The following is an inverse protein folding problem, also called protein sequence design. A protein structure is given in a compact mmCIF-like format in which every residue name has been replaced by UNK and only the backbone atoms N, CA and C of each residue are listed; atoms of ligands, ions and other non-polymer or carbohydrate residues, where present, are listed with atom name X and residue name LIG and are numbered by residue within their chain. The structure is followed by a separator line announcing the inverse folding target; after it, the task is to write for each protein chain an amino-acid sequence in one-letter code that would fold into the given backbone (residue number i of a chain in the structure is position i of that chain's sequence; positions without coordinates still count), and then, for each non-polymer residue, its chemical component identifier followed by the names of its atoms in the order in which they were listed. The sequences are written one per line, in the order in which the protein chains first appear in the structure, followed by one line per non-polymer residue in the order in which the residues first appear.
data_IF_364045142833
#
_entry.id   IF_364045142833
#
_cell.length_a   1.000
_cell.length_b   1.000
_cell.length_c   1.000
_cell.angle_alpha   90.00
_cell.angle_beta   90.00
_cell.angle_gamma   90.00
#
_symmetry.space_group_name_H-M   'P 1'
#
loop_
_entity.id
_entity.type
_entity.pdbx_description
1 polymer ?
#
# COMPACT_ATOMS: atom_id res chain seq x y z
N UNK A 1 -9.83 8.61 2.59
CA UNK A 1 -9.05 9.45 2.32
C UNK A 1 -9.86 10.69 1.77
N UNK A 2 -9.33 11.59 1.27
CA UNK A 2 -9.98 13.43 0.87
C UNK A 2 -10.00 13.78 -0.35
N UNK A 3 -8.36 13.67 -0.99
CA UNK A 3 -8.16 14.36 -1.63
C UNK A 3 -6.92 13.73 -2.39
N UNK A 4 -6.88 14.43 -4.06
CA UNK A 4 -6.31 13.77 -4.52
C UNK A 4 -4.52 14.08 -4.69
N UNK A 5 -4.50 14.62 -4.16
CA UNK A 5 -2.50 14.88 -3.45
C UNK A 5 -2.76 13.86 -2.32
N UNK A 6 -3.38 13.52 -1.58
CA UNK A 6 -2.98 12.40 -0.52
C UNK A 6 -2.86 10.74 -1.83
N UNK A 7 -3.22 11.02 -2.64
CA UNK A 7 -3.54 9.78 -3.68
C UNK A 7 -2.24 9.98 -4.33
N UNK A 8 -1.57 11.23 -5.11
CA UNK A 8 -0.51 11.38 -5.22
C UNK A 8 1.02 10.69 -4.35
N UNK A 9 0.68 11.09 -3.16
CA UNK A 9 1.54 11.28 -2.16
C UNK A 9 1.82 9.71 -1.94
N UNK A 10 0.35 8.84 -1.63
CA UNK A 10 0.69 7.21 -1.10
C UNK A 10 1.14 6.85 -2.76
N UNK A 11 1.29 7.37 -3.53
CA UNK A 11 1.55 6.52 -4.81
C UNK A 11 3.02 6.42 -5.16
N UNK A 12 3.49 7.87 -4.74
CA UNK A 12 4.64 8.53 -5.17
C UNK A 12 5.49 7.93 -3.93
N UNK A 13 5.12 7.36 -2.57
CA UNK A 13 6.01 6.54 -1.73
C UNK A 13 5.67 5.23 -1.84
N UNK A 14 5.00 4.65 -2.31
CA UNK A 14 5.08 2.56 -2.79
C UNK A 14 5.61 2.73 -4.09
N UNK A 15 5.61 3.79 -4.77
CA UNK A 15 6.70 3.67 -6.44
C UNK A 15 7.99 3.78 -5.98
N UNK A 16 8.64 4.36 -4.40
CA UNK A 16 9.74 4.13 -4.41
C UNK A 16 10.38 2.93 -3.86
N UNK A 17 9.12 1.99 -3.48
CA UNK A 17 9.92 0.48 -3.22
C UNK A 17 10.66 0.03 -4.54
N UNK A 18 11.59 -0.50 -4.58
CA UNK A 18 12.12 -1.50 -5.64
C UNK A 18 11.39 -2.60 -5.83
N UNK A 19 10.97 -2.79 -7.72
CA UNK A 19 9.54 -3.84 -8.21
C UNK A 19 8.54 -3.68 -7.16
N UNK A 20 8.17 -2.35 -6.98
CA UNK A 20 6.71 -1.96 -6.78
C UNK A 20 5.97 -0.92 -7.96
N UNK A 21 4.79 -1.06 -8.58
CA UNK A 21 4.37 -0.67 -9.09
C UNK A 21 2.91 -0.53 -8.67
N UNK A 22 2.56 1.22 -8.00
CA UNK A 22 1.95 1.49 -7.27
C UNK A 22 0.58 2.30 -7.84
N UNK A 23 -0.87 2.34 -8.00
CA UNK A 23 -1.62 3.34 -8.51
C UNK A 23 -2.46 3.40 -7.21
N UNK A 24 -3.13 4.44 -7.32
CA UNK A 24 -4.06 4.59 -6.16
C UNK A 24 -4.98 5.59 -6.69
N UNK A 25 -6.43 5.36 -6.14
CA UNK A 25 -7.70 5.99 -6.79
C UNK A 25 -8.50 6.28 -5.48
N UNK A 26 -8.20 7.79 -5.30
CA UNK A 26 -9.10 8.72 -4.15
C UNK A 26 -10.56 8.32 -3.69
N UNK A 27 -11.71 8.02 -4.92
CA UNK A 27 -12.87 7.92 -4.64
C UNK A 27 -12.79 6.46 -4.08
N UNK A 28 -12.54 5.57 -4.61
CA UNK A 28 -12.77 4.48 -4.07
C UNK A 28 -12.04 4.16 -2.56
N UNK A 29 -10.84 5.10 -2.43
CA UNK A 29 -9.67 5.08 -1.30
C UNK A 29 -9.09 3.13 -1.67
N UNK A 30 -8.46 2.89 -2.88
CA UNK A 30 -8.26 1.61 -3.19
C UNK A 30 -6.69 2.13 -3.85
N UNK A 31 -5.31 1.11 -3.38
CA UNK A 31 -4.70 1.32 -4.05
C UNK A 31 -4.53 -0.27 -4.53
N UNK A 32 -4.14 -0.34 -5.91
CA UNK A 32 -3.52 -0.98 -6.56
C UNK A 32 -2.15 -1.42 -6.46
N UNK A 33 -1.66 -2.84 -6.28
CA UNK A 33 0.04 -2.70 -6.16
C UNK A 33 0.41 -3.67 -7.35
N UNK A 34 1.26 -3.42 -7.79
CA UNK A 34 1.87 -4.57 -8.66
C UNK A 34 3.41 -4.91 -8.12
N UNK A 35 3.42 -5.98 -7.12
CA UNK A 35 4.89 -5.92 -6.61
C UNK A 35 5.43 -7.10 -7.19
N UNK A 36 6.72 -7.36 -7.04
CA UNK A 36 7.78 -8.43 -6.97
C UNK A 36 7.71 -9.04 -6.10
N UNK A 37 7.57 -10.67 -6.42
CA UNK A 37 7.12 -11.74 -4.95
C UNK A 37 7.76 -11.74 -4.34
N UNK A 38 9.69 -11.06 -4.34
CA UNK A 38 10.32 -10.31 -2.89
C UNK A 38 9.79 -9.34 -2.23
N UNK A 39 9.02 -8.62 -2.57
CA UNK A 39 8.33 -7.35 -1.51
C UNK A 39 7.43 -8.34 -0.69
N UNK A 40 7.39 -7.89 0.51
CA UNK A 40 6.58 -8.29 1.77
C UNK A 40 5.73 -7.39 1.40
N UNK A 41 4.12 -7.54 2.33
CA UNK A 41 3.23 -6.59 1.95
C UNK A 41 3.34 -6.26 3.75
N UNK A 42 4.22 -6.40 4.36
CA UNK A 42 4.64 -5.39 5.71
C UNK A 42 5.48 -4.42 4.76
N UNK A 43 6.05 -4.42 4.16
CA UNK A 43 6.62 -3.19 4.11
C UNK A 43 5.97 -2.12 2.76
N UNK A 44 4.72 -3.00 2.07
CA UNK A 44 3.91 -1.69 1.64
C UNK A 44 2.82 -0.96 2.13
N UNK A 45 2.56 -2.10 4.06
CA UNK A 45 1.59 -1.66 4.53
C UNK A 45 2.48 -0.12 5.49
N UNK A 46 4.05 -0.61 5.82
CA UNK A 46 4.80 0.35 6.37
C UNK A 46 5.02 1.36 5.71
N UNK A 47 5.17 1.60 4.29
CA UNK A 47 5.08 2.29 3.57
C UNK A 47 3.70 3.69 3.25
N UNK A 48 2.78 2.70 4.01
CA UNK A 48 1.83 3.64 3.25
C UNK A 48 1.20 4.29 4.97
N UNK A 49 1.74 3.75 5.91
CA UNK A 49 1.70 4.10 7.57
C UNK A 49 2.86 5.04 7.72
N UNK A 50 3.89 5.12 6.86
CA UNK A 50 5.04 6.19 6.68
C UNK A 50 4.07 7.75 6.47
N UNK A 51 3.46 7.30 5.26
CA UNK A 51 2.63 8.60 5.17
C UNK A 51 1.31 8.97 5.24
N UNK A 52 1.40 8.36 6.50
CA UNK A 52 -0.33 8.66 7.91
C UNK A 52 -1.29 8.32 7.25
N UNK A 53 -1.40 6.94 6.35
CA UNK A 53 -2.52 6.16 6.29
C UNK A 53 -2.45 4.64 7.03
N UNK A 54 -3.76 4.29 7.23
CA UNK A 54 -3.66 2.85 7.45
C UNK A 54 -4.23 2.09 6.13
N UNK A 55 -3.72 0.79 5.81
CA UNK A 55 -3.66 -0.33 4.57
C UNK A 55 -3.79 -1.35 5.59
N UNK A 56 -5.06 -2.10 4.72
CA UNK A 56 -5.66 -3.23 4.93
C UNK A 56 -5.41 -3.93 3.34
N UNK A 57 -4.30 -5.38 3.41
CA UNK A 57 -4.84 -5.96 2.40
C UNK A 57 -6.10 -6.27 2.09
N UNK A 58 -6.45 -6.23 1.03
CA UNK A 58 -7.94 -6.94 0.52
C UNK A 58 -7.29 -7.49 -0.53
N UNK A 59 -6.32 -8.70 -0.77
CA UNK A 59 -6.32 -9.37 -1.82
C UNK A 59 -7.52 -9.80 -2.66
N UNK A 60 -7.61 -9.65 -3.83
CA UNK A 60 -8.84 -9.66 -4.85
C UNK A 60 -8.67 -11.03 -5.30
N UNK A 61 -7.56 -12.25 -5.46
CA UNK A 61 -7.64 -13.33 -5.04
C UNK A 61 -7.93 -13.92 -3.76
N UNK A 62 -8.98 -14.80 -3.80
CA UNK A 62 -9.73 -15.33 -2.88
C UNK A 62 -8.26 -16.49 -2.44
N UNK A 63 -7.66 -16.55 -1.18
CA UNK A 63 -6.27 -17.23 -1.02
C UNK A 63 -6.87 -18.35 -0.87
N UNK A 64 -7.02 -19.65 -2.08
CA UNK A 64 -6.70 -21.02 -1.63
C UNK A 64 -5.53 -21.48 -1.56
N UNK A 65 -4.97 -22.32 -0.95
CA UNK A 65 -4.10 -22.75 -0.07
C UNK A 65 -2.83 -23.37 -0.88
N UNK A 66 -3.76 -22.85 -2.36
CA UNK A 66 -2.34 -23.50 -3.32
C UNK A 66 -1.38 -22.48 -3.85
N UNK A 67 -1.85 -21.03 -3.15
CA UNK A 67 -0.96 -19.82 -3.52
C UNK A 67 0.49 -19.79 -2.79
N UNK A 68 0.37 -20.83 -1.68
CA UNK A 68 1.75 -21.13 -1.15
C UNK A 68 2.55 -21.93 -1.83
N UNK A 69 2.67 -21.78 -2.72
CA UNK A 69 3.55 -22.18 -3.77
C UNK A 69 4.06 -21.78 -4.98
N UNK A 70 3.30 -20.52 -5.45
CA UNK A 70 4.09 -19.49 -6.51
C UNK A 70 5.35 -19.23 -5.79
N UNK A 71 6.38 -19.53 -6.21
CA UNK A 71 7.53 -18.76 -6.08
C UNK A 71 7.66 -17.13 -7.84
N UNK A 72 7.87 -16.33 -7.58
CA UNK A 72 7.75 -15.53 -8.88
C UNK A 72 7.39 -15.18 -9.27
N UNK A 73 5.61 -15.04 -9.05
CA UNK A 73 4.67 -14.27 -10.11
C UNK A 73 4.75 -12.66 -9.90
N UNK A 74 4.04 -11.66 -10.53
CA UNK A 74 3.55 -10.11 -10.06
C UNK A 74 2.37 -10.37 -9.82
N UNK A 75 2.31 -9.97 -8.36
CA UNK A 75 1.43 -10.05 -7.33
C UNK A 75 0.95 -8.89 -7.57
N UNK A 76 -0.63 -8.72 -7.89
CA UNK A 76 -1.56 -7.75 -7.79
C UNK A 76 -1.99 -7.46 -6.78
N UNK A 77 -1.99 -6.54 -5.97
CA UNK A 77 -2.71 -6.71 -4.54
C UNK A 77 -3.41 -5.28 -4.99
N UNK A 78 -4.45 -5.36 -3.93
CA UNK A 78 -5.27 -4.49 -3.47
C UNK A 78 -5.39 -3.79 -2.15
N UNK A 79 -5.14 -2.48 -1.78
CA UNK A 79 -5.26 -2.17 -0.19
C UNK A 79 -6.29 -0.95 -0.05
N UNK A 80 -7.13 -1.29 0.98
CA UNK A 80 -8.25 -0.77 1.47
C UNK A 80 -7.25 0.58 2.38
N UNK A 81 -7.76 1.84 1.62
CA UNK A 81 -6.81 2.75 2.85
C UNK A 81 -8.28 3.80 3.54
N UNK A 82 -7.91 3.51 5.09
CA UNK A 82 -8.40 4.13 5.93
C UNK A 82 -7.34 5.49 6.35
N UNK A 83 -7.92 6.63 6.69
CA UNK A 83 -7.35 7.27 7.32
C UNK A 83 -7.02 7.44 8.52
N UNK A 84 -5.67 7.39 9.17
CA UNK A 84 -5.01 6.82 10.45
C UNK A 84 -5.55 8.33 11.29
N UNK A 85 -6.53 7.96 12.51
CA UNK A 85 -7.37 9.33 12.98
C UNK A 85 -6.52 9.20 14.05
N UNK A 86 -5.96 9.05 14.27
CA UNK A 86 -4.68 9.28 15.18
C UNK A 86 -4.72 10.66 16.13
N UNK A 87 -5.29 10.80 17.17
CA UNK A 87 -5.55 12.02 17.93
C UNK A 87 -3.93 12.47 18.57
N UNK A 88 -3.37 13.31 17.83
CA UNK A 88 -1.87 13.40 18.18
C UNK A 88 -1.03 12.19 17.83
N UNK A 89 -0.03 12.37 17.10
CA UNK A 89 1.09 13.07 17.34
C UNK A 89 2.02 13.87 16.15
N UNK A 90 2.41 14.66 17.06
CA UNK A 90 3.87 15.53 16.29
C UNK A 90 4.92 14.55 16.45
N UNK A 91 5.45 14.92 14.69
CA UNK A 91 6.66 14.26 14.36
C UNK A 91 6.62 13.52 12.98
N UNK A 92 7.33 14.58 12.32
CA UNK A 92 8.34 14.54 11.21
C UNK A 92 9.58 15.71 11.30
N UNK A 93 10.03 15.28 11.73
CA UNK A 93 12.05 15.82 11.71
C UNK A 93 12.39 14.78 11.32
N UNK A 94 13.34 15.22 9.65
CA UNK A 94 13.68 14.32 9.31
C UNK A 94 14.71 15.21 8.38
N UNK A 95 15.67 16.21 8.79
CA UNK A 95 17.14 16.82 7.95
C UNK A 95 17.02 17.34 6.55
#
# INVERSE_FOLDING_TARGET
MTCRMCEAHIALKLNTITGVQASVDFPTATATIDADPTVAVADLCAAIEDAGYHAELRDERLRTPADAAIPGGPVKRIAGLARFLSRGRRAQVAH
#
